data_IF_441030472761
#
_entry.id   IF_441030472761
#
_cell.length_a   1.000
_cell.length_b   1.000
_cell.length_c   1.000
_cell.angle_alpha   90.00
_cell.angle_beta   90.00
_cell.angle_gamma   90.00
#
_symmetry.space_group_name_H-M   'P 1'
#
loop_
_entity.id
_entity.type
_entity.pdbx_description
1 polymer ?
#
# COMPACT_ATOMS: atom_id res chain seq x y z
N UNK A 1 0.44 1.85 -30.03
CA UNK A 1 -0.09 1.63 -28.69
C UNK A 1 -0.54 3.23 -28.24
N UNK A 2 -1.92 3.51 -27.87
CA UNK A 2 -2.66 4.89 -28.06
C UNK A 2 -2.12 5.36 -26.40
N UNK A 3 -2.00 6.36 -26.57
CA UNK A 3 -1.52 7.09 -25.13
C UNK A 3 -3.30 6.78 -24.12
N UNK A 4 -2.85 6.28 -22.66
CA UNK A 4 -3.97 6.10 -21.79
C UNK A 4 -4.69 7.58 -21.17
N UNK A 5 -5.55 7.46 -21.57
CA UNK A 5 -6.53 8.85 -21.70
C UNK A 5 -6.61 8.95 -20.11
N UNK A 6 -5.97 10.18 -19.65
CA UNK A 6 -5.48 10.49 -18.30
C UNK A 6 -6.88 11.18 -17.61
N UNK A 7 -7.75 11.96 -18.24
CA UNK A 7 -8.51 12.88 -17.99
C UNK A 7 -9.44 12.51 -17.07
N UNK A 8 -9.63 11.38 -16.66
CA UNK A 8 -10.68 11.08 -15.68
C UNK A 8 -9.52 11.05 -14.15
N UNK A 9 -8.23 10.61 -14.37
CA UNK A 9 -7.55 10.99 -13.07
C UNK A 9 -7.01 12.15 -12.91
N UNK A 10 -7.04 12.56 -14.00
CA UNK A 10 -6.67 14.28 -13.45
C UNK A 10 -7.97 15.41 -13.05
N UNK A 11 -9.52 14.71 -13.67
CA UNK A 11 -10.58 14.93 -12.51
C UNK A 11 -10.24 14.71 -11.11
N UNK A 12 -10.25 13.05 -10.91
CA UNK A 12 -10.46 13.24 -9.46
C UNK A 12 -9.23 13.47 -8.95
N UNK A 13 -8.10 14.17 -9.07
CA UNK A 13 -7.15 14.80 -8.66
C UNK A 13 -7.27 16.61 -8.30
N UNK A 14 -8.06 16.89 -9.21
CA UNK A 14 -9.16 18.59 -8.95
C UNK A 14 -9.96 18.26 -8.50
N UNK A 15 -10.73 17.89 -8.54
CA UNK A 15 -11.46 17.40 -7.24
C UNK A 15 -11.28 16.93 -6.04
N UNK A 16 -10.08 16.28 -5.68
CA UNK A 16 -9.75 15.95 -4.14
C UNK A 16 -9.04 17.11 -3.30
N UNK A 17 -8.05 17.84 -4.64
CA UNK A 17 -7.83 19.63 -4.07
C UNK A 17 -8.13 20.54 -4.10
N UNK A 18 -9.92 20.60 -4.83
CA UNK A 18 -10.46 21.24 -4.65
C UNK A 18 -11.30 21.39 -3.28
N UNK A 19 -11.40 19.85 -3.16
CA UNK A 19 -11.86 19.64 -1.54
C UNK A 19 -10.63 20.04 -0.18
N UNK A 20 -9.61 19.41 -0.49
CA UNK A 20 -8.43 20.40 0.72
C UNK A 20 -8.49 21.47 0.41
N UNK A 21 -8.60 22.34 -0.32
CA UNK A 21 -8.78 23.52 -0.45
C UNK A 21 -9.87 24.35 0.14
N UNK A 22 -10.87 23.37 -0.17
CA UNK A 22 -12.17 24.18 1.03
C UNK A 22 -11.56 24.30 2.06
N UNK A 23 -10.84 23.25 2.83
CA UNK A 23 -11.20 23.02 4.48
C UNK A 23 -10.10 24.38 4.95
N UNK A 24 -9.37 25.29 3.75
CA UNK A 24 -8.16 26.17 4.39
C UNK A 24 -8.83 26.72 5.51
N UNK A 25 -8.27 27.63 6.56
CA UNK A 25 -9.06 28.19 7.39
C UNK A 25 -9.41 30.07 7.16
N UNK A 26 -9.65 30.08 7.33
CA UNK A 26 -10.05 31.83 6.51
C UNK A 26 -8.90 32.66 7.88
N UNK A 27 -8.32 33.77 7.38
CA UNK A 27 -7.74 34.59 8.17
C UNK A 27 -8.21 36.23 7.47
N UNK A 28 -7.84 37.48 8.92
CA UNK A 28 -8.25 38.51 8.44
C UNK A 28 -7.76 38.92 6.87
N UNK A 29 -8.54 40.02 6.62
CA UNK A 29 -8.41 40.08 5.52
C UNK A 29 -8.62 39.21 3.94
N UNK A 30 -9.50 37.94 4.12
CA UNK A 30 -10.14 37.10 2.93
C UNK A 30 -10.84 37.69 2.59
N UNK A 31 -11.23 37.42 0.88
CA UNK A 31 -12.14 37.90 0.26
C UNK A 31 -13.35 37.47 -0.26
N UNK A 32 -14.27 37.86 -0.25
CA UNK A 32 -16.04 37.61 -0.25
C UNK A 32 -16.77 37.93 -1.59
N UNK A 33 -17.52 37.23 -2.02
CA UNK A 33 -18.11 37.73 -2.82
C UNK A 33 -19.99 37.30 -3.34
N UNK A 34 -20.47 38.36 -3.03
CA UNK A 34 -21.84 38.53 -3.17
C UNK A 34 -22.28 39.07 -4.74
N UNK A 35 -23.28 38.22 -5.28
CA UNK A 35 -23.57 38.24 -7.03
C UNK A 35 -24.26 39.15 -7.38
N UNK A 36 -25.10 39.41 -5.88
CA UNK A 36 -26.44 40.95 -5.59
C UNK A 36 -25.81 41.93 -4.92
N UNK A 37 -24.17 42.30 -4.92
CA UNK A 37 -23.80 43.39 -4.88
C UNK A 37 -23.33 43.87 -6.32
N UNK A 38 -23.30 45.57 -6.21
CA UNK A 38 -22.68 46.10 -7.61
C UNK A 38 -21.38 46.40 -7.87
N UNK A 39 -20.75 45.80 -6.53
CA UNK A 39 -19.49 45.41 -6.57
C UNK A 39 -19.08 44.19 -5.55
N UNK A 40 -19.26 43.08 -6.78
CA UNK A 40 -19.30 41.62 -6.15
C UNK A 40 -18.00 41.54 -5.26
N UNK A 41 -16.93 41.67 -5.24
CA UNK A 41 -15.90 41.71 -4.48
C UNK A 41 -16.12 42.56 -3.07
N UNK A 42 -16.03 41.88 -1.71
CA UNK A 42 -16.01 41.79 -0.81
C UNK A 42 -14.76 41.71 0.33
N UNK A 43 -14.50 42.11 1.58
CA UNK A 43 -13.65 41.95 2.55
C UNK A 43 -13.81 41.27 3.70
N UNK A 44 -13.33 40.24 3.99
CA UNK A 44 -13.76 39.75 5.62
C UNK A 44 -12.30 40.31 6.45
N UNK A 45 -13.24 41.00 7.35
CA UNK A 45 -12.66 41.69 8.63
C UNK A 45 -12.90 40.81 9.95
N UNK A 46 -11.58 40.75 10.22
CA UNK A 46 -11.76 39.37 11.60
C UNK A 46 -11.56 40.66 12.85
N UNK A 47 -12.77 40.67 14.04
CA UNK A 47 -12.62 41.47 14.87
C UNK A 47 -12.83 40.90 16.05
N UNK A 48 -13.14 39.37 16.50
CA UNK A 48 -12.92 38.57 17.37
C UNK A 48 -11.54 38.51 17.74
N UNK A 49 -10.68 38.33 19.26
CA UNK A 49 -9.81 38.22 19.54
C UNK A 49 -8.66 36.91 19.51
N UNK A 50 -9.02 36.15 18.25
CA UNK A 50 -8.67 34.55 18.02
C UNK A 50 -7.18 34.51 18.00
N UNK A 51 -6.50 33.63 18.53
CA UNK A 51 -4.90 32.87 17.60
C UNK A 51 -4.98 33.46 16.54
N UNK A 52 -3.73 33.30 15.65
CA UNK A 52 -2.92 33.84 14.25
C UNK A 52 -2.91 32.64 13.53
N UNK A 53 -2.83 32.70 12.35
CA UNK A 53 -2.06 31.99 11.51
C UNK A 53 -1.98 32.90 10.52
N UNK A 54 -0.46 32.58 9.97
CA UNK A 54 0.49 33.57 9.71
C UNK A 54 0.35 35.30 10.02
N UNK A 55 0.71 35.27 11.11
CA UNK A 55 0.16 36.17 11.68
C UNK A 55 -0.97 37.36 12.04
N UNK A 56 -2.14 36.85 11.02
CA UNK A 56 -3.31 37.05 10.59
C UNK A 56 -4.66 36.39 12.02
N UNK A 57 -5.52 37.39 12.75
CA UNK A 57 -6.40 36.39 13.46
C UNK A 57 -7.19 35.40 12.48
N UNK A 58 -7.64 34.44 13.22
CA UNK A 58 -8.53 33.54 12.41
C UNK A 58 -10.41 33.99 12.55
N UNK A 59 -10.38 33.91 11.43
CA UNK A 59 -12.58 33.76 11.44
C UNK A 59 -12.80 32.95 12.32
N UNK A 60 -14.23 33.45 12.70
CA UNK A 60 -14.63 32.18 13.59
C UNK A 60 -16.56 32.79 13.02
N UNK A 61 -17.67 32.36 13.75
CA UNK A 61 -18.52 31.95 13.51
C UNK A 61 -19.42 33.21 13.57
N UNK A 62 -18.49 34.01 15.19
CA UNK A 62 -19.08 35.55 15.84
C UNK A 62 -19.15 36.86 14.20
N UNK A 63 -18.17 36.00 13.22
CA UNK A 63 -17.93 37.48 12.38
C UNK A 63 -19.17 37.40 11.01
N UNK A 64 -20.68 37.46 11.79
CA UNK A 64 -21.61 37.47 10.79
C UNK A 64 -22.11 39.31 10.81
N UNK A 65 -21.34 39.80 10.80
CA UNK A 65 -22.14 41.36 10.54
C UNK A 65 -21.51 42.40 9.59
N UNK A 66 -22.45 43.62 9.54
CA UNK A 66 -21.76 44.59 8.57
C UNK A 66 -20.20 45.23 8.60
N UNK A 67 -19.63 45.02 10.41
CA UNK A 67 -18.46 44.90 10.35
C UNK A 67 -17.27 43.99 10.07
N UNK A 68 -17.70 42.69 9.65
CA UNK A 68 -16.70 41.98 9.45
C UNK A 68 -16.98 41.80 7.99
N UNK A 69 -17.71 41.66 7.56
CA UNK A 69 -18.62 41.50 5.84
C UNK A 69 -18.50 42.90 5.44
N UNK A 70 -17.31 43.38 4.89
CA UNK A 70 -16.98 44.43 4.39
C UNK A 70 -17.58 44.98 2.43
N UNK A 71 -18.67 45.16 2.19
CA UNK A 71 -19.00 45.47 0.40
C UNK A 71 -19.07 47.18 0.27
N UNK A 72 -18.42 47.48 -0.59
CA UNK A 72 -18.29 48.60 -1.18
C UNK A 72 -19.46 49.23 -2.10
N UNK A 73 -19.87 48.01 -2.80
CA UNK A 73 -21.32 48.69 -3.95
C UNK A 73 -22.51 48.47 -3.03
N UNK A 74 -23.70 48.81 -3.73
CA UNK A 74 -25.39 48.62 -3.47
C UNK A 74 -25.76 47.19 -3.91
N UNK A 75 -26.99 47.00 -3.00
CA UNK A 75 -27.35 45.68 -3.24
C UNK A 75 -28.44 45.79 -4.37
N UNK A 76 -28.21 45.06 -5.90
CA UNK A 76 -29.00 45.28 -6.57
C UNK A 76 -30.28 45.07 -6.00
N UNK A 77 -30.83 44.11 -5.18
CA UNK A 77 -32.08 43.88 -4.71
C UNK A 77 -33.10 44.93 -3.92
N UNK A 78 -32.34 45.72 -3.70
CA UNK A 78 -33.07 47.48 -3.46
C UNK A 78 -33.29 48.14 -4.04
N UNK A 79 -34.66 49.03 -4.24
CA UNK A 79 -35.50 49.65 -4.60
C UNK A 79 -34.31 50.65 -5.36
N UNK A 80 -34.33 50.82 -7.31
CA UNK A 80 -33.10 51.51 -7.81
C UNK A 80 -31.78 50.80 -7.88
N UNK A 81 -31.79 50.02 -6.55
CA UNK A 81 -29.88 49.79 -6.53
C UNK A 81 -29.47 50.54 -5.69
N UNK A 82 -30.50 51.32 -5.16
CA UNK A 82 -29.66 52.68 -4.43
C UNK A 82 -29.02 52.84 -2.66
N UNK A 83 -29.40 51.41 -2.21
CA UNK A 83 -28.94 51.29 -0.99
C UNK A 83 -27.82 50.11 -0.91
N UNK A 84 -26.56 50.97 -0.17
CA UNK A 84 -25.61 50.27 -0.30
C UNK A 84 -25.43 48.72 1.18
N UNK A 85 -24.93 47.80 0.07
CA UNK A 85 -24.86 46.75 1.14
C UNK A 85 -24.89 47.18 2.65
N UNK A 86 -23.20 47.45 3.08
CA UNK A 86 -23.58 48.02 4.52
C UNK A 86 -24.99 48.21 5.61
N UNK A 87 -25.69 49.06 4.61
CA UNK A 87 -26.64 49.53 5.46
C UNK A 87 -28.38 48.71 5.61
N UNK A 88 -28.20 47.46 4.20
CA UNK A 88 -29.35 46.76 4.11
C UNK A 88 -29.19 45.18 4.35
N UNK A 89 -27.80 44.62 4.98
CA UNK A 89 -27.53 43.36 4.45
C UNK A 89 -27.87 42.72 6.05
N UNK A 90 -28.26 41.58 5.74
CA UNK A 90 -29.15 41.06 7.11
C UNK A 90 -28.37 39.45 6.74
N UNK A 91 -27.63 38.88 7.50
CA UNK A 91 -26.80 37.89 7.73
C UNK A 91 -27.55 36.98 8.60
N UNK A 92 -27.34 35.54 8.03
CA UNK A 92 -28.14 34.17 8.58
C UNK A 92 -26.73 33.80 9.50
N UNK A 93 -26.76 32.54 10.20
CA UNK A 93 -25.77 31.88 10.66
C UNK A 93 -24.87 31.25 9.45
N UNK A 94 -23.49 31.19 9.54
CA UNK A 94 -22.46 30.58 8.77
C UNK A 94 -22.69 28.67 9.01
N UNK A 95 -22.87 28.44 7.57
CA UNK A 95 -22.41 27.15 7.34
C UNK A 95 -21.54 26.48 6.71
N UNK A 96 -20.79 25.46 6.82
CA UNK A 96 -19.97 24.42 6.86
C UNK A 96 -18.50 24.80 7.11
N UNK A 97 -18.46 25.33 8.30
CA UNK A 97 -17.59 25.48 9.69
C UNK A 97 -16.66 24.63 10.35
N UNK A 98 -15.42 24.81 10.48
CA UNK A 98 -14.87 23.95 11.08
C UNK A 98 -15.52 23.24 12.19
N UNK A 99 -14.64 22.36 12.42
CA UNK A 99 -14.82 21.58 13.95
C UNK A 99 -14.30 21.57 14.90
N UNK A 100 -12.79 22.36 14.56
CA UNK A 100 -12.07 22.71 16.13
C UNK A 100 -11.94 23.74 16.39
N UNK A 101 -11.53 24.44 17.90
CA UNK A 101 -12.15 25.56 18.48
C UNK A 101 -11.13 26.34 18.35
N UNK A 102 -11.48 27.59 17.78
CA UNK A 102 -10.47 29.21 18.09
C UNK A 102 -11.06 29.98 19.15
N UNK A 103 -10.51 29.98 20.43
CA UNK A 103 -11.54 31.25 21.95
C UNK A 103 -12.74 30.16 21.97
N UNK A 104 -13.45 29.05 22.04
CA UNK A 104 -14.90 28.00 21.90
C UNK A 104 -15.33 28.54 21.09
N UNK A 105 -15.02 29.35 19.50
CA UNK A 105 -15.83 29.23 18.48
C UNK A 105 -15.03 28.62 17.14
N UNK A 106 -15.84 28.64 16.30
CA UNK A 106 -15.91 27.58 15.27
C UNK A 106 -14.99 28.26 14.15
N UNK A 107 -13.98 27.84 13.63
CA UNK A 107 -14.11 28.53 12.73
C UNK A 107 -14.04 28.78 11.56
N UNK A 108 -13.93 29.35 10.63
CA UNK A 108 -14.78 29.97 9.01
C UNK A 108 -13.77 29.01 7.97
N UNK A 109 -14.00 28.09 7.25
CA UNK A 109 -13.27 27.79 6.13
C UNK A 109 -13.52 28.21 5.04
N UNK A 110 -12.54 28.09 3.90
CA UNK A 110 -13.41 28.75 2.58
C UNK A 110 -14.34 27.81 2.23
N UNK A 111 -15.05 27.09 2.00
CA UNK A 111 -16.34 26.40 1.89
C UNK A 111 -17.16 26.92 2.68
N UNK A 112 -17.07 27.99 4.06
CA UNK A 112 -17.97 28.20 4.86
C UNK A 112 -18.95 29.34 3.75
N UNK A 113 -20.22 29.15 3.97
CA UNK A 113 -20.99 30.19 3.18
C UNK A 113 -22.05 31.03 4.19
N UNK A 114 -22.53 32.12 4.07
CA UNK A 114 -23.54 32.66 4.98
C UNK A 114 -24.77 33.81 3.59
N UNK A 115 -25.67 33.03 4.33
CA UNK A 115 -27.05 33.56 3.79
C UNK A 115 -27.40 35.46 3.72
N UNK A 116 -27.44 35.92 2.92
CA UNK A 116 -27.50 37.27 3.20
C UNK A 116 -29.07 37.22 2.61
N UNK A 117 -30.31 37.67 3.78
CA UNK A 117 -31.44 37.68 3.96
C UNK A 117 -32.00 38.49 3.11
N UNK A 118 -31.66 39.99 3.16
CA UNK A 118 -31.99 40.42 2.28
C UNK A 118 -31.88 40.62 1.01
N UNK A 119 -30.46 40.20 0.17
CA UNK A 119 -30.28 39.82 -0.94
C UNK A 119 -31.23 38.73 -1.38
N UNK A 120 -31.23 37.36 -0.92
CA UNK A 120 -31.69 36.38 -0.69
C UNK A 120 -30.65 35.08 -1.19
N UNK A 121 -29.75 35.66 -1.43
CA UNK A 121 -28.19 34.81 -1.80
C UNK A 121 -27.15 34.74 -0.92
N UNK A 122 -26.55 33.50 -1.22
CA UNK A 122 -25.25 33.13 -0.33
C UNK A 122 -24.03 33.87 -0.12
N UNK A 123 -23.41 34.42 0.67
CA UNK A 123 -22.31 35.34 0.31
C UNK A 123 -21.37 34.19 0.61
N UNK A 124 -19.78 33.90 -0.38
CA UNK A 124 -19.06 32.77 -0.52
C UNK A 124 -18.02 33.30 -0.35
N UNK A 125 -16.99 32.82 0.53
CA UNK A 125 -15.77 33.17 0.51
C UNK A 125 -14.62 32.91 -0.56
N UNK A 126 -14.00 33.52 -0.84
CA UNK A 126 -12.97 33.32 -2.28
C UNK A 126 -11.93 32.97 -2.23
N UNK A 127 -11.03 33.80 -1.05
CA UNK A 127 -9.65 33.91 -1.04
C UNK A 127 -9.73 33.77 0.61
N UNK A 128 -9.34 32.51 0.96
CA UNK A 128 -8.91 32.73 2.75
C UNK A 128 -7.63 33.48 2.71
N UNK A 129 -7.27 34.03 2.31
CA UNK A 129 -6.07 35.35 2.31
C UNK A 129 -5.09 34.41 3.25
N UNK A 130 -4.93 33.00 3.37
CA UNK A 130 -3.56 32.41 3.05
C UNK A 130 -2.25 32.66 1.93
N UNK A 131 -1.04 32.54 2.24
CA UNK A 131 -0.40 32.71 1.24
C UNK A 131 0.49 31.71 1.30
N UNK A 132 1.25 31.15 0.44
CA UNK A 132 1.98 30.26 0.00
C UNK A 132 3.21 30.95 -0.61
N UNK A 133 3.65 32.26 -0.02
CA UNK A 133 4.67 33.12 -0.54
C UNK A 133 5.36 33.71 0.32
N UNK A 134 6.80 33.08 0.12
CA UNK A 134 8.12 33.11 0.81
C UNK A 134 8.50 34.79 0.41
N UNK A 135 7.74 35.63 0.88
CA UNK A 135 8.48 37.15 0.72
C UNK A 135 10.10 37.34 0.47
N UNK A 136 10.68 37.49 -0.46
CA UNK A 136 12.11 37.65 -0.57
C UNK A 136 12.82 37.74 0.69
N UNK A 137 13.56 36.76 0.98
CA UNK A 137 14.51 36.68 2.32
C UNK A 137 15.27 37.95 2.02
N UNK A 138 15.97 38.89 2.45
CA UNK A 138 17.41 39.61 2.93
C UNK A 138 18.39 38.40 3.26
N UNK A 139 18.45 37.51 2.71
CA UNK A 139 19.80 36.55 3.80
C UNK A 139 20.73 37.45 4.39
N UNK A 140 20.89 38.78 3.89
CA UNK A 140 22.29 39.56 4.96
C UNK A 140 22.80 39.73 6.10
N UNK A 141 23.18 38.30 6.32
CA UNK A 141 23.53 38.49 8.00
C UNK A 141 22.80 38.01 8.76
N UNK A 142 21.86 37.62 8.47
CA UNK A 142 20.40 36.91 9.18
C UNK A 142 21.35 35.27 9.60
N UNK A 143 21.41 34.71 10.53
CA UNK A 143 21.56 33.57 10.96
C UNK A 143 20.82 32.34 10.60
N UNK A 144 21.19 31.76 9.39
CA UNK A 144 20.20 30.66 9.05
C UNK A 144 20.12 29.70 10.02
N UNK A 145 18.90 29.16 10.30
CA UNK A 145 18.87 28.09 11.41
C UNK A 145 19.60 27.22 10.90
N UNK A 146 20.57 26.41 11.42
CA UNK A 146 21.38 25.92 10.59
C UNK A 146 20.36 24.03 11.07
N UNK A 147 19.63 23.73 9.63
CA UNK A 147 19.64 22.36 9.81
C UNK A 147 20.69 21.68 10.33
N UNK A 148 20.24 20.88 11.08
CA UNK A 148 21.31 19.82 11.69
C UNK A 148 21.69 18.77 11.13
N UNK A 149 22.70 19.36 10.38
CA UNK A 149 23.12 18.50 9.26
C UNK A 149 23.41 17.21 10.45
N UNK A 150 22.52 16.23 10.32
CA UNK A 150 22.46 14.84 10.35
C UNK A 150 23.38 13.61 10.25
N UNK A 151 25.05 13.81 10.27
CA UNK A 151 25.83 12.85 9.72
C UNK A 151 25.99 11.65 10.37
N UNK A 152 25.28 10.70 9.66
CA UNK A 152 25.10 9.34 10.35
C UNK A 152 25.48 7.91 9.30
N UNK A 153 26.27 7.49 9.87
CA UNK A 153 26.65 6.35 9.01
C UNK A 153 25.46 4.63 8.68
N UNK A 154 26.02 4.57 7.32
CA UNK A 154 24.86 3.65 6.81
C UNK A 154 24.49 3.64 5.18
N UNK A 155 23.28 2.64 5.08
CA UNK A 155 22.35 2.74 3.79
C UNK A 155 21.49 3.53 3.76
N UNK A 156 21.32 4.06 2.35
CA UNK A 156 19.94 5.07 2.09
C UNK A 156 19.17 4.32 1.19
N UNK A 157 18.16 4.05 1.44
CA UNK A 157 16.96 4.20 0.27
C UNK A 157 16.19 5.17 -0.02
N UNK A 158 15.69 5.85 -0.98
CA UNK A 158 14.67 5.92 -1.31
C UNK A 158 13.03 5.82 -0.45
N UNK A 159 12.31 6.39 -0.28
CA UNK A 159 10.98 6.00 0.20
C UNK A 159 10.01 4.75 -0.97
N UNK A 160 10.81 5.51 -2.47
CA UNK A 160 10.39 4.49 -3.39
C UNK A 160 11.37 3.21 -3.74
N UNK A 161 11.99 2.65 -2.87
CA UNK A 161 12.96 1.52 -2.87
C UNK A 161 14.34 1.32 -3.35
N UNK A 162 14.85 2.81 -4.10
CA UNK A 162 15.82 2.86 -4.40
C UNK A 162 17.04 3.06 -3.99
N UNK A 163 17.79 2.56 -3.88
CA UNK A 163 19.05 2.57 -3.14
C UNK A 163 19.95 4.09 -3.41
N UNK A 164 19.86 5.07 -2.53
CA UNK A 164 20.73 6.03 -2.34
C UNK A 164 22.11 6.16 -2.75
N UNK A 165 22.68 5.51 -1.34
CA UNK A 165 23.77 5.80 -1.26
C UNK A 165 24.45 5.34 0.08
N UNK A 166 25.66 4.96 0.38
CA UNK A 166 26.55 4.79 1.74
C UNK A 166 27.15 5.33 1.98
N UNK A 167 27.30 5.81 3.34
CA UNK A 167 28.05 5.98 4.14
C UNK A 167 28.78 5.64 5.07
N UNK A 168 30.30 6.07 5.43
CA UNK A 168 30.85 5.29 6.40
C UNK A 168 32.17 6.10 6.58
N UNK A 169 31.63 7.15 7.56
CA UNK A 169 33.06 8.18 8.02
C UNK A 169 32.88 7.70 9.25
N UNK A 170 34.32 8.38 9.78
CA UNK A 170 34.83 7.85 10.99
C UNK A 170 34.11 9.11 12.38
N UNK A 171 33.69 10.27 11.33
CA UNK A 171 33.27 11.16 11.97
C UNK A 171 31.47 11.23 12.13
N UNK A 172 31.09 10.26 11.19
CA UNK A 172 29.82 10.13 11.85
C UNK A 172 29.38 9.30 13.03
N UNK A 173 28.15 9.68 13.28
CA UNK A 173 27.35 8.37 14.11
C UNK A 173 26.62 7.74 13.58
N UNK A 174 26.21 6.44 14.53
CA UNK A 174 25.28 5.38 13.99
C UNK A 174 26.54 4.41 13.21
N UNK A 175 26.22 3.21 12.86
CA UNK A 175 26.82 2.11 12.31
C UNK A 175 26.72 1.93 10.89
N UNK A 176 28.17 1.93 9.90
CA UNK A 176 27.96 2.10 8.61
C UNK A 176 27.08 0.21 8.16
N UNK A 177 26.36 -0.35 8.93
CA UNK A 177 24.96 -1.46 8.80
C UNK A 177 24.15 -1.22 8.98
N UNK A 178 23.77 0.44 9.49
CA UNK A 178 22.37 0.78 9.93
C UNK A 178 21.47 1.34 8.32
N UNK A 179 20.38 0.55 8.59
CA UNK A 179 19.57 1.34 6.96
C UNK A 179 18.39 2.38 7.36
N UNK A 180 18.56 2.92 6.59
CA UNK A 180 17.86 4.87 6.79
C UNK A 180 16.80 4.38 5.21
N UNK A 181 15.47 5.00 5.60
CA UNK A 181 14.76 5.26 4.35
C UNK A 181 14.92 7.31 4.72
N UNK A 182 15.17 7.44 3.32
CA UNK A 182 14.92 8.84 2.98
C UNK A 182 14.25 9.30 1.67
N UNK A 183 13.88 10.54 2.02
CA UNK A 183 13.04 10.92 0.43
C UNK A 183 13.90 11.97 -0.56
N UNK A 184 15.45 11.53 -0.58
CA UNK A 184 15.95 11.82 -1.36
C UNK A 184 17.56 12.09 -0.77
N UNK A 185 18.30 13.00 -2.05
CA UNK A 185 19.56 13.38 -1.45
C UNK A 185 19.61 15.26 -1.80
N UNK A 186 20.43 15.99 -1.39
CA UNK A 186 20.50 17.35 -1.53
C UNK A 186 21.96 17.48 -1.13
N UNK A 187 22.46 18.44 -1.93
CA UNK A 187 23.61 18.95 -1.52
C UNK A 187 23.75 20.35 -0.86
N UNK A 188 24.42 20.04 0.43
CA UNK A 188 24.66 21.26 1.50
C UNK A 188 25.95 21.28 1.09
N UNK A 189 26.15 22.17 2.19
CA UNK A 189 27.91 22.81 2.46
C UNK A 189 28.03 23.25 3.46
N UNK A 190 29.22 22.20 3.50
CA UNK A 190 29.85 22.56 5.13
C UNK A 190 30.26 23.38 6.10
N UNK A 191 30.62 23.60 6.96
CA UNK A 191 31.07 24.45 7.75
C UNK A 191 32.53 24.85 7.23
N UNK A 192 32.62 24.62 6.16
CA UNK A 192 34.28 25.14 5.73
C UNK A 192 33.62 25.55 4.18
N UNK A 193 32.60 25.24 3.90
CA UNK A 193 32.15 25.80 2.48
C UNK A 193 31.83 24.70 1.67
N UNK A 194 32.71 23.42 1.74
CA UNK A 194 32.57 22.53 0.96
C UNK A 194 31.01 22.07 0.83
N UNK A 195 31.25 21.61 -0.14
CA UNK A 195 29.61 20.74 -1.29
C UNK A 195 29.90 19.06 -0.32
N UNK A 196 28.85 18.88 0.38
CA UNK A 196 28.56 17.48 0.78
C UNK A 196 27.14 17.24 0.49
N UNK A 197 27.56 15.79 0.42
CA UNK A 197 26.03 15.20 -0.14
C UNK A 197 25.11 14.98 0.98
N UNK A 198 24.26 15.22 1.52
CA UNK A 198 22.91 14.94 2.76
C UNK A 198 21.67 14.38 2.04
N UNK A 199 21.20 13.33 2.93
CA UNK A 199 20.16 12.64 2.73
C UNK A 199 18.88 13.44 3.69
N UNK A 200 17.95 13.32 2.52
CA UNK A 200 16.28 13.94 2.85
C UNK A 200 15.79 13.48 4.10
N UNK A 201 14.81 13.52 5.01
CA UNK A 201 14.28 13.51 5.92
C UNK A 201 14.40 11.90 6.60
N UNK A 202 15.58 11.63 6.86
CA UNK A 202 16.26 9.98 7.27
C UNK A 202 15.60 9.62 8.34
N UNK A 203 14.76 7.65 8.64
CA UNK A 203 14.26 7.42 9.24
C UNK A 203 14.75 6.23 9.58
N UNK A 204 15.60 5.96 10.45
CA UNK A 204 16.26 4.50 10.90
C UNK A 204 15.32 3.00 10.96
N UNK A 205 15.67 2.19 10.23
CA UNK A 205 14.61 1.37 10.52
C UNK A 205 15.58 -0.13 11.60
N UNK A 206 14.08 0.27 11.88
CA UNK A 206 14.29 -0.86 13.23
C UNK A 206 13.39 -2.20 13.19
N UNK A 207 13.97 -3.37 13.54
CA UNK A 207 13.32 -4.82 13.65
C UNK A 207 13.04 -4.61 15.34
N UNK A 208 11.74 -4.28 15.62
CA UNK A 208 11.00 -4.19 16.80
C UNK A 208 11.67 -2.96 16.91
N UNK A 209 12.66 -2.96 18.23
CA UNK A 209 13.97 -1.77 19.29
C UNK A 209 15.01 -1.72 18.33
N UNK A 210 15.58 -2.54 18.00
CA UNK A 210 17.11 -2.80 17.73
C UNK A 210 16.89 -2.67 16.10
N UNK A 211 18.08 -1.87 15.56
CA UNK A 211 18.63 -1.43 14.07
C UNK A 211 18.58 -2.82 13.13
N UNK A 212 18.05 -2.67 12.15
CA UNK A 212 18.12 -4.24 11.30
C UNK A 212 19.50 -3.52 10.78
N UNK A 213 20.25 -4.58 10.54
CA UNK A 213 21.40 -4.45 9.60
C UNK A 213 21.23 -4.34 7.89
N UNK A 214 21.94 -4.05 7.27
CA UNK A 214 21.67 -3.84 5.81
C UNK A 214 21.99 -5.31 5.22
N UNK A 215 22.61 -6.27 5.82
CA UNK A 215 22.45 -7.58 5.21
C UNK A 215 21.58 -8.28 5.57
N UNK A 216 21.07 -8.08 6.86
CA UNK A 216 19.34 -8.37 7.64
C UNK A 216 18.35 -8.16 6.54
N UNK A 217 18.59 -6.95 5.89
CA UNK A 217 17.63 -6.31 4.95
C UNK A 217 17.38 -6.75 4.03
N UNK A 218 18.72 -6.87 3.04
CA UNK A 218 18.60 -7.58 2.00
C UNK A 218 18.66 -8.95 1.65
N UNK A 219 18.95 -9.61 2.88
CA UNK A 219 18.56 -11.24 2.91
C UNK A 219 16.80 -11.60 2.87
N UNK A 220 16.07 -10.30 3.69
CA UNK A 220 14.70 -10.34 3.79
C UNK A 220 14.05 -10.36 2.55
N UNK A 221 14.40 -9.01 1.69
CA UNK A 221 13.95 -8.50 0.65
C UNK A 221 14.23 -9.55 -0.26
N UNK A 222 15.20 -10.23 -0.69
CA UNK A 222 15.39 -11.60 -1.31
C UNK A 222 14.51 -12.44 -1.45
N UNK A 223 14.39 -13.22 -0.49
CA UNK A 223 13.16 -13.70 0.12
C UNK A 223 11.90 -13.22 -0.04
N UNK A 224 11.13 -12.36 0.45
CA UNK A 224 10.47 -11.75 -0.05
C UNK A 224 10.00 -11.43 -1.14
N UNK A 225 10.85 -11.05 -2.10
CA UNK A 225 11.01 -11.09 -3.78
C UNK A 225 10.56 -12.36 -4.34
N UNK A 226 11.27 -13.18 -3.94
CA UNK A 226 11.22 -14.57 -4.51
C UNK A 226 9.89 -15.47 -4.35
N UNK A 227 9.83 -15.52 -3.03
CA UNK A 227 8.28 -16.17 -2.90
C UNK A 227 6.98 -15.34 -3.37
N UNK A 228 6.87 -13.59 -3.60
CA UNK A 228 5.90 -12.96 -4.51
C UNK A 228 5.90 -13.63 -5.55
N UNK A 229 4.71 -13.62 -6.73
CA UNK A 229 4.63 -13.86 -8.22
C UNK A 229 5.70 -12.63 -9.40
N UNK A 230 4.74 -11.76 -8.98
CA UNK A 230 5.00 -10.19 -9.79
C UNK A 230 5.18 -9.12 -9.21
N UNK A 231 4.82 -8.26 -10.34
CA UNK A 231 5.77 -7.04 -8.69
C UNK A 231 3.96 -6.36 -8.60
N UNK A 232 3.44 -6.64 -7.69
CA UNK A 232 2.17 -6.49 -7.03
C UNK A 232 3.03 -5.88 -5.78
N UNK A 233 2.77 -4.96 -5.40
CA UNK A 233 2.98 -4.80 -4.28
C UNK A 233 2.31 -5.01 -3.24
N UNK A 234 0.92 -5.25 -3.01
CA UNK A 234 0.21 -5.58 -2.01
C UNK A 234 0.21 -6.70 -1.33
N UNK A 235 0.76 -8.01 -2.36
CA UNK A 235 1.31 -9.47 -2.58
C UNK A 235 2.47 -9.23 -1.67
N UNK A 236 3.73 -8.18 -1.91
CA UNK A 236 5.16 -8.11 -1.36
C UNK A 236 4.96 -7.39 0.25
N UNK A 237 4.01 -6.86 0.30
CA UNK A 237 3.47 -6.10 1.79
C UNK A 237 2.87 -7.39 2.37
N UNK A 238 1.92 -8.00 2.16
CA UNK A 238 1.52 -9.02 2.66
C UNK A 238 2.11 -10.29 2.95
N UNK A 239 3.36 -10.58 2.22
CA UNK A 239 4.19 -11.54 2.62
C UNK A 239 5.51 -10.89 3.71
N UNK A 240 5.86 -9.99 3.48
CA UNK A 240 6.67 -9.32 4.33
C UNK A 240 5.84 -9.18 5.25
N UNK A 241 4.88 -8.88 5.67
CA UNK A 241 3.78 -8.56 7.30
C UNK A 241 3.70 -10.15 7.34
N UNK A 242 3.22 -11.03 6.68
CA UNK A 242 2.55 -12.19 7.19
C UNK A 242 4.08 -13.52 7.57
N UNK A 243 5.19 -12.85 7.28
CA UNK A 243 6.68 -13.35 7.76
C UNK A 243 7.21 -13.06 8.75
N UNK A 244 7.10 -11.57 8.88
CA UNK A 244 7.10 -10.61 10.28
C UNK A 244 6.43 -11.09 11.32
N UNK A 245 4.69 -11.26 10.85
CA UNK A 245 4.35 -12.20 11.89
C UNK A 245 4.51 -13.15 12.69
N UNK A 246 4.87 -13.78 11.92
CA UNK A 246 5.35 -15.10 12.30
C UNK A 246 6.81 -15.49 13.03
N UNK A 247 7.90 -14.26 12.47
CA UNK A 247 8.79 -14.33 13.82
C UNK A 247 8.50 -14.04 14.88
N UNK A 248 7.77 -13.14 14.65
CA UNK A 248 7.10 -12.36 16.47
C UNK A 248 6.49 -13.36 17.41
N UNK A 249 5.87 -14.35 16.62
CA UNK A 249 5.08 -14.98 17.15
C UNK A 249 5.75 -16.65 17.70
N UNK A 250 6.74 -16.45 16.91
CA UNK A 250 7.52 -17.72 17.38
C UNK A 250 9.18 -16.97 18.31
N UNK A 251 9.30 -15.98 17.99
CA UNK A 251 10.14 -14.99 18.86
C UNK A 251 11.78 -15.29 18.48
N UNK A 252 11.95 -15.29 16.96
CA UNK A 252 13.13 -14.93 16.43
C UNK A 252 13.17 -14.03 15.42
N UNK A 253 14.55 -13.99 15.11
CA UNK A 253 14.63 -12.67 14.14
C UNK A 253 14.15 -12.94 12.47
N UNK A 254 13.85 -11.97 12.56
CA UNK A 254 12.74 -12.32 11.32
C UNK A 254 13.69 -12.98 10.11
N UNK A 255 15.25 -12.48 9.75
CA UNK A 255 16.01 -13.44 8.78
C UNK A 255 16.18 -14.78 9.46
N UNK A 256 16.13 -14.88 10.68
CA UNK A 256 16.46 -16.57 10.96
C UNK A 256 15.36 -17.31 10.73
N UNK A 257 14.12 -17.08 11.14
CA UNK A 257 12.66 -17.43 10.52
C UNK A 257 12.98 -18.00 8.85
N UNK A 258 12.94 -16.71 7.90
CA UNK A 258 13.15 -17.05 6.57
C UNK A 258 14.49 -17.89 6.04
N UNK A 259 15.32 -18.20 6.65
CA UNK A 259 16.26 -18.85 6.60
C UNK A 259 15.93 -20.36 6.82
N UNK A 260 14.79 -20.44 7.51
CA UNK A 260 14.40 -21.90 7.40
C UNK A 260 13.35 -22.28 6.39
N UNK A 261 13.25 -23.64 6.73
CA UNK A 261 11.91 -24.11 5.53
C UNK A 261 10.70 -23.55 5.70
N UNK A 262 10.32 -22.56 6.85
CA UNK A 262 9.52 -21.63 6.36
C UNK A 262 9.38 -20.93 4.93
N UNK A 263 10.24 -20.77 4.54
CA UNK A 263 10.34 -20.21 2.90
C UNK A 263 11.02 -21.54 2.15
N UNK A 264 10.27 -21.91 0.79
CA UNK A 264 10.26 -22.55 0.26
C UNK A 264 11.45 -22.17 -1.13
N UNK A 265 11.90 -20.87 -1.00
CA UNK A 265 13.35 -20.28 -1.50
C UNK A 265 14.50 -20.92 -1.84
N UNK A 266 14.97 -21.44 -3.06
CA UNK A 266 16.22 -22.60 -2.45
C UNK A 266 17.29 -21.15 -2.73
N UNK A 267 18.63 -21.25 -2.52
CA UNK A 267 20.03 -20.32 -2.81
C UNK A 267 19.64 -19.53 -2.08
N UNK A 268 18.51 -19.03 -0.92
CA UNK A 268 18.53 -17.89 -0.32
C UNK A 268 19.69 -16.99 -0.12
N UNK A 269 19.91 -15.57 -0.44
CA UNK A 269 21.44 -14.60 -0.84
C UNK A 269 20.71 -13.56 -0.26
N UNK A 270 21.40 -12.63 -0.55
CA UNK A 270 21.27 -11.22 -0.04
C UNK A 270 20.87 -10.61 -1.89
N UNK A 271 19.58 -9.53 -1.40
CA UNK A 271 19.13 -8.57 -2.59
C UNK A 271 20.43 -7.38 -2.83
N UNK A 272 21.10 -7.46 -4.02
CA UNK A 272 22.24 -6.37 -4.33
C UNK A 272 21.13 -5.05 -4.30
N UNK A 273 21.97 -4.04 -3.15
CA UNK A 273 21.30 -2.71 -3.21
C UNK A 273 21.10 -2.18 -4.54
N UNK A 274 21.89 -1.99 -5.06
CA UNK A 274 22.19 -1.39 -6.57
C UNK A 274 21.16 -2.07 -7.93
N UNK A 275 20.61 -3.42 -7.67
CA UNK A 275 19.37 -4.37 -8.14
C UNK A 275 18.04 -3.03 -8.48
N UNK A 276 18.12 -2.59 -9.38
CA UNK A 276 17.10 -1.23 -9.90
C UNK A 276 16.12 -1.44 -10.36
N UNK A 277 15.68 -2.71 -10.46
CA UNK A 277 14.22 -3.14 -10.77
C UNK A 277 12.90 -3.04 -10.12
N UNK A 278 11.61 -2.70 -10.93
CA UNK A 278 10.59 -2.74 -10.36
C UNK A 278 10.10 -3.75 -8.99
N UNK A 279 10.39 -4.55 -9.45
CA UNK A 279 10.34 -5.67 -8.03
C UNK A 279 11.22 -5.62 -7.38
N UNK A 280 11.85 -5.58 -7.23
CA UNK A 280 13.34 -5.20 -6.22
C UNK A 280 13.12 -3.85 -5.69
N UNK A 281 12.75 -2.54 -6.24
CA UNK A 281 11.99 -1.69 -5.20
C UNK A 281 11.25 -1.43 -4.65
N UNK A 282 10.01 -1.72 -5.41
CA UNK A 282 8.24 -2.63 -4.69
C UNK A 282 8.60 -3.38 -3.12
N UNK A 283 9.83 -4.78 -3.72
CA UNK A 283 10.32 -5.12 -2.33
C UNK A 283 11.15 -4.51 -1.33
N UNK A 284 11.40 -3.53 -1.35
CA UNK A 284 11.88 -2.51 -0.67
C UNK A 284 11.03 -1.60 0.23
N UNK A 285 9.95 -1.10 -0.54
CA UNK A 285 9.07 -0.80 0.16
C UNK A 285 8.51 -0.98 0.73
N UNK A 286 7.66 -2.67 0.84
CA UNK A 286 7.23 -3.98 1.20
C UNK A 286 7.78 -3.84 2.63
N UNK A 287 9.55 -4.13 2.86
CA UNK A 287 9.76 -3.71 4.21
C UNK A 287 9.57 -2.43 4.88
N UNK A 288 9.95 -1.38 3.93
CA UNK A 288 9.61 -0.10 4.95
C UNK A 288 8.58 -0.37 5.39
N UNK A 289 7.46 -0.50 5.07
CA UNK A 289 6.09 -0.57 5.24
C UNK A 289 6.09 -1.24 6.71
N UNK A 290 6.80 -2.29 7.11
CA UNK A 290 6.64 -3.60 7.69
C UNK A 290 7.36 -2.59 9.00
N UNK A 291 8.86 -2.60 8.61
CA UNK A 291 9.74 -1.74 9.93
C UNK A 291 9.37 -0.48 10.27
N UNK A 292 8.31 0.52 9.73
CA UNK A 292 8.01 2.11 10.08
C UNK A 292 6.61 1.31 10.96
N UNK A 293 6.04 -0.01 11.29
CA UNK A 293 5.03 0.34 12.03
C UNK A 293 3.56 0.69 11.56
N UNK A 294 3.50 0.37 10.25
CA UNK A 294 1.99 0.49 9.39
C UNK A 294 1.57 -0.25 9.54
N UNK A 295 0.41 -0.27 9.31
CA UNK A 295 -1.09 -1.04 9.73
C UNK A 295 -0.75 -2.60 9.23
N UNK A 296 -0.62 -3.44 9.98
CA UNK A 296 -1.02 -4.97 9.33
C UNK A 296 -2.31 -5.32 8.50
N UNK A 297 -2.19 -5.07 6.96
CA UNK A 297 -3.42 -5.33 5.86
C UNK A 297 -3.71 -6.98 6.76
N UNK A 298 -2.80 -7.99 6.81
CA UNK A 298 -2.60 -9.27 6.81
C UNK A 298 -3.84 -9.30 7.60
N UNK A 299 -4.00 -8.99 8.87
CA UNK A 299 -5.14 -9.23 9.83
C UNK A 299 -4.41 -10.19 11.25
N UNK A 300 -2.83 -10.17 11.13
CA UNK A 300 -2.24 -11.31 11.68
C UNK A 300 -2.43 -12.81 11.12
N UNK A 301 -2.03 -12.36 9.83
CA UNK A 301 -1.83 -14.18 9.10
C UNK A 301 -0.26 -13.89 9.33
N UNK A 302 -0.36 -15.38 9.65
CA UNK A 302 1.38 -16.36 9.70
C UNK A 302 1.58 -17.49 8.68
N UNK A 303 0.83 -17.37 7.68
CA UNK A 303 1.42 -18.64 6.39
C UNK A 303 0.53 -17.50 5.19
N UNK A 304 1.48 -18.32 4.13
CA UNK A 304 0.65 -17.82 2.92
C UNK A 304 0.77 -19.06 2.31
N UNK A 305 -0.70 -19.16 1.02
CA UNK A 305 -0.28 -20.34 0.29
C UNK A 305 -0.40 -19.63 -1.28
N UNK A 306 -0.26 -19.95 -2.62
CA UNK A 306 -0.37 -19.85 -4.53
C UNK A 306 -1.48 -20.18 -4.49
N UNK A 307 -1.33 -20.39 -6.10
CA UNK A 307 -2.47 -20.98 -6.78
C UNK A 307 -2.82 -22.19 -6.70
N UNK A 308 -1.87 -22.77 -5.67
CA UNK A 308 -1.68 -24.75 -5.63
C UNK A 308 -3.20 -24.87 -4.66
N UNK A 309 -2.76 -23.93 -3.56
CA UNK A 309 -4.08 -24.66 -2.37
C UNK A 309 -5.67 -24.05 -3.25
N UNK A 310 -5.84 -23.54 -4.05
CA UNK A 310 -6.74 -23.66 -4.87
C UNK A 310 -6.97 -24.59 -6.20
N UNK A 311 -6.16 -24.90 -6.77
CA UNK A 311 -6.05 -25.82 -7.88
C UNK A 311 -5.91 -27.26 -7.32
N UNK A 312 -5.48 -27.47 -6.17
CA UNK A 312 -5.12 -29.41 -5.51
C UNK A 312 -6.52 -29.48 -4.75
N UNK A 313 -6.67 -28.34 -3.81
CA UNK A 313 -8.03 -28.86 -2.66
C UNK A 313 -7.59 -30.06 -1.98
N UNK A 314 -8.40 -30.94 -1.87
CA UNK A 314 -8.36 -31.90 -1.55
C UNK A 314 -8.86 -32.91 -2.26
N UNK A 315 -9.01 -32.53 -3.62
CA UNK A 315 -9.77 -33.81 -4.46
C UNK A 315 -8.92 -33.98 -5.35
N UNK A 316 -7.70 -33.27 -5.84
CA UNK A 316 -6.80 -33.59 -7.03
C UNK A 316 -5.70 -33.97 -6.37
N UNK A 317 -5.30 -34.92 -7.22
CA UNK A 317 -3.38 -35.54 -7.37
C UNK A 317 -2.84 -34.43 -7.44
N UNK A 318 -1.50 -34.20 -7.06
CA UNK A 318 -0.62 -32.88 -6.84
C UNK A 318 0.63 -33.65 -7.70
N UNK A 319 1.22 -32.54 -8.34
CA UNK A 319 2.38 -32.94 -8.85
C UNK A 319 3.82 -34.02 -8.15
N UNK A 320 3.72 -33.83 -7.30
CA UNK A 320 4.53 -35.12 -5.93
C UNK A 320 3.66 -36.79 -5.95
N UNK A 321 2.55 -36.57 -6.77
CA UNK A 321 1.56 -37.52 -6.90
C UNK A 321 1.00 -38.13 -5.43
N UNK A 322 1.09 -36.67 -4.68
CA UNK A 322 -0.02 -36.93 -3.38
C UNK A 322 -1.04 -36.20 -3.49
N UNK A 323 -2.65 -36.71 -2.93
CA UNK A 323 -4.18 -36.45 -2.84
C UNK A 323 -4.16 -34.94 -1.98
N UNK A 324 -4.21 -34.15 -2.88
CA UNK A 324 -4.91 -32.73 -2.44
C UNK A 324 -3.63 -32.23 -1.74
N UNK A 325 -3.64 -31.01 -0.81
CA UNK A 325 -2.80 -30.11 -0.57
C UNK A 325 -2.86 -30.18 1.07
N UNK A 326 -1.33 -30.22 1.61
CA UNK A 326 -0.89 -30.28 2.58
C UNK A 326 -1.35 -29.75 4.33
N UNK A 327 -2.42 -28.80 3.86
CA UNK A 327 -2.91 -28.03 4.48
C UNK A 327 -4.23 -28.72 4.81
N UNK A 328 -5.08 -29.56 4.07
CA UNK A 328 -6.17 -30.27 4.69
C UNK A 328 -5.59 -31.82 5.63
N UNK A 329 -4.17 -31.78 5.58
CA UNK A 329 -3.30 -32.65 6.40
C UNK A 329 -2.92 -32.39 7.90
N UNK A 330 -2.65 -30.91 8.14
CA UNK A 330 -2.00 -30.50 8.63
C UNK A 330 -2.97 -29.55 9.91
N UNK A 331 -4.46 -29.01 9.90
CA UNK A 331 -5.15 -28.20 10.42
C UNK A 331 -6.13 -28.91 10.61
N UNK A 332 -6.97 -28.54 11.90
CA UNK A 332 -8.44 -28.81 12.07
C UNK A 332 -9.43 -28.26 11.17
N UNK A 333 -9.33 -27.52 10.63
CA UNK A 333 -10.35 -26.74 9.56
C UNK A 333 -9.77 -26.00 8.53
N UNK A 334 -10.19 -25.53 7.86
CA UNK A 334 -9.73 -24.68 6.57
C UNK A 334 -10.80 -23.59 6.15
N UNK A 335 -10.97 -22.40 6.63
CA UNK A 335 -12.17 -21.37 6.57
C UNK A 335 -11.78 -20.63 4.94
N UNK A 336 -12.38 -20.06 4.68
CA UNK A 336 -11.75 -18.94 3.26
C UNK A 336 -13.24 -18.29 3.65
N UNK A 337 -13.09 -16.41 4.03
CA UNK A 337 -14.41 -15.87 3.86
C UNK A 337 -14.76 -15.80 2.88
N UNK A 338 -15.78 -15.72 2.23
CA UNK A 338 -16.24 -15.24 0.99
C UNK A 338 -15.47 -14.13 0.07
N UNK A 339 -15.36 -12.82 0.70
CA UNK A 339 -14.20 -11.87 -0.03
C UNK A 339 -13.66 -12.23 -0.14
N UNK A 340 -12.39 -12.75 0.30
CA UNK A 340 -11.24 -13.13 0.30
C UNK A 340 -10.96 -13.98 -0.86
N UNK A 341 -12.21 -14.98 -0.83
CA UNK A 341 -12.49 -15.98 -2.00
C UNK A 341 -12.42 -15.55 -3.45
N UNK A 342 -13.25 -14.49 -3.28
CA UNK A 342 -13.73 -13.43 -4.57
C UNK A 342 -13.22 -12.79 -5.33
N UNK A 343 -12.57 -12.27 -4.28
CA UNK A 343 -10.63 -11.45 -4.17
C UNK A 343 -9.92 -12.17 -5.02
N UNK A 344 -9.27 -13.20 -4.78
CA UNK A 344 -8.55 -14.18 -5.35
C UNK A 344 -9.08 -14.98 -6.58
N UNK A 345 -10.46 -15.76 -6.55
CA UNK A 345 -10.83 -15.67 -8.15
C UNK A 345 -10.86 -14.75 -8.75
N UNK A 346 -11.08 -13.51 -8.96
CA UNK A 346 -11.18 -12.21 -9.78
C UNK A 346 -9.87 -11.67 -9.98
N UNK A 347 -8.61 -12.05 -9.02
CA UNK A 347 -7.39 -11.77 -9.06
C UNK A 347 -6.63 -12.78 -10.07
N UNK A 348 -7.18 -14.00 -10.15
CA UNK A 348 -6.56 -15.37 -10.76
C UNK A 348 -7.08 -16.12 -11.87
N UNK A 349 -6.19 -16.67 -12.58
CA UNK A 349 -7.28 -17.20 -13.85
C UNK A 349 -8.11 -18.19 -13.36
N UNK A 350 -8.77 -18.85 -14.32
CA UNK A 350 -9.75 -20.16 -14.37
C UNK A 350 -8.79 -21.38 -14.21
N UNK A 351 -7.80 -22.09 -14.60
CA UNK A 351 -6.24 -22.56 -14.41
C UNK A 351 -4.99 -22.57 -13.92
N UNK A 352 -4.24 -23.17 -13.59
CA UNK A 352 -2.85 -23.10 -13.68
C UNK A 352 -2.22 -24.57 -13.98
N UNK A 353 -1.11 -24.10 -14.56
CA UNK A 353 0.12 -25.08 -14.19
C UNK A 353 1.38 -25.34 -13.35
N UNK A 354 1.59 -26.57 -13.48
CA UNK A 354 2.69 -26.92 -12.45
C UNK A 354 3.60 -28.01 -13.61
N UNK A 355 4.72 -27.82 -13.44
CA UNK A 355 5.94 -28.54 -14.25
C UNK A 355 5.35 -30.44 -14.01
N UNK A 356 5.54 -31.16 -14.66
CA UNK A 356 5.37 -32.37 -14.44
C UNK A 356 6.54 -33.40 -14.55
N UNK A 357 6.64 -34.15 -13.47
CA UNK A 357 7.80 -34.66 -13.36
C UNK A 357 8.09 -36.11 -13.84
N UNK A 358 6.45 -36.53 -14.65
CA UNK A 358 5.96 -38.10 -14.50
C UNK A 358 5.83 -39.08 -13.45
N UNK A 359 5.77 -38.08 -12.49
CA UNK A 359 5.36 -39.25 -10.85
C UNK A 359 4.15 -39.57 -10.88
N UNK A 360 3.11 -38.72 -11.73
CA UNK A 360 1.35 -39.88 -12.10
C UNK A 360 1.47 -39.58 -12.81
N UNK A 361 0.07 -40.57 -13.70
CA UNK A 361 -0.81 -40.50 -14.61
C UNK A 361 -2.16 -40.93 -14.79
N UNK A 362 -3.02 -40.19 -15.79
CA UNK A 362 -4.14 -40.51 -15.99
C UNK A 362 -4.75 -41.67 -15.37
N UNK A 363 -4.17 -43.21 -15.41
CA UNK A 363 -4.85 -44.20 -14.86
C UNK A 363 -4.76 -44.43 -13.07
N UNK A 364 -4.14 -43.49 -12.83
CA UNK A 364 -3.82 -43.51 -11.34
C UNK A 364 -4.48 -42.10 -10.17
N UNK A 365 -3.91 -41.02 -11.24
CA UNK A 365 -4.85 -40.07 -10.92
C UNK A 365 -6.15 -39.71 -10.25
N UNK A 366 -6.52 -38.83 -9.34
CA UNK A 366 -7.91 -38.47 -8.60
C UNK A 366 -7.79 -37.01 -9.29
N UNK A 367 -9.06 -36.73 -9.31
CA UNK A 367 -9.31 -34.81 -9.63
C UNK A 367 -9.87 -34.95 -11.46
N UNK A 368 -9.57 -34.32 -12.12
CA UNK A 368 -9.88 -33.52 -13.07
C UNK A 368 -8.40 -32.49 -13.86
N UNK A 369 -7.21 -32.70 -13.88
CA UNK A 369 -6.32 -32.35 -13.94
C UNK A 369 -5.79 -32.84 -15.76
N UNK A 370 -5.52 -32.55 -16.59
CA UNK A 370 -5.00 -32.65 -17.55
C UNK A 370 -3.30 -32.66 -17.89
N UNK A 371 -3.16 -33.92 -17.70
CA UNK A 371 -1.52 -33.82 -18.19
C UNK A 371 -1.35 -33.42 -20.03
N UNK A 372 -0.08 -32.91 -20.02
CA UNK A 372 0.27 -32.18 -21.19
C UNK A 372 1.60 -32.61 -21.62
N UNK A 373 2.13 -33.64 -22.51
CA UNK A 373 3.21 -33.63 -22.96
C UNK A 373 3.60 -32.55 -24.26
N UNK A 374 4.73 -32.62 -24.11
CA UNK A 374 5.83 -31.97 -25.16
C UNK A 374 6.51 -33.17 -26.30
N UNK A 375 7.03 -33.22 -27.42
CA UNK A 375 7.88 -33.58 -28.13
C UNK A 375 9.31 -33.47 -27.81
N UNK A 376 10.10 -34.53 -27.32
CA UNK A 376 11.71 -34.95 -27.21
C UNK A 376 12.18 -35.91 -27.84
N UNK A 377 13.41 -35.21 -28.50
CA UNK A 377 14.24 -35.98 -29.62
C UNK A 377 15.27 -36.48 -28.44
N UNK A 378 14.88 -37.82 -27.98
CA UNK A 378 15.99 -38.75 -27.80
C UNK A 378 16.84 -40.01 -28.73
N UNK A 379 18.05 -40.32 -27.82
CA UNK A 379 19.00 -40.84 -29.42
C UNK A 379 17.68 -42.42 -28.59
N UNK A 380 17.87 -42.98 -29.52
CA UNK A 380 17.76 -44.54 -29.83
C UNK A 380 18.68 -45.36 -29.32
N UNK A 381 18.39 -46.25 -28.42
CA UNK A 381 19.31 -47.08 -27.91
C UNK A 381 19.02 -48.24 -27.80
N UNK A 382 20.30 -48.74 -28.44
CA UNK A 382 19.96 -50.39 -28.20
C UNK A 382 20.09 -51.11 -27.16
N UNK A 383 20.19 -52.44 -27.28
CA UNK A 383 19.53 -53.20 -26.02
C UNK A 383 20.64 -53.48 -25.21
N UNK A 384 21.89 -52.79 -25.20
CA UNK A 384 23.32 -52.74 -24.90
C UNK A 384 23.39 -51.23 -24.11
N UNK A 385 21.76 -50.36 -24.16
CA UNK A 385 21.91 -49.36 -23.77
C UNK A 385 22.59 -47.92 -24.51
N UNK A 386 23.61 -48.48 -25.52
CA UNK A 386 24.46 -47.79 -26.85
C UNK A 386 23.36 -46.86 -27.21
N UNK A 387 23.52 -45.21 -27.89
CA UNK A 387 23.47 -45.29 -28.84
C UNK A 387 23.56 -45.51 -30.52
N UNK A 388 22.47 -46.34 -31.11
CA UNK A 388 22.25 -46.66 -31.88
C UNK A 388 22.71 -45.62 -33.53
N UNK A 389 23.83 -46.15 -33.73
CA UNK A 389 24.69 -45.26 -35.15
C UNK A 389 23.54 -45.53 -36.44
N UNK A 390 23.32 -44.52 -37.01
CA UNK A 390 23.08 -44.25 -38.34
C UNK A 390 24.30 -44.78 -38.95
N UNK A 391 24.05 -44.75 -40.70
CA UNK A 391 24.88 -45.09 -42.05
C UNK A 391 26.07 -44.12 -41.83
N UNK A 392 25.66 -42.80 -41.43
CA UNK A 392 26.46 -41.83 -41.10
C UNK A 392 27.72 -42.19 -40.09
N UNK A 393 27.66 -42.72 -39.37
CA UNK A 393 27.89 -42.93 -37.88
C UNK A 393 27.51 -42.25 -37.09
N UNK A 394 26.52 -41.82 -37.16
CA UNK A 394 25.67 -39.99 -35.72
C UNK A 394 24.70 -41.20 -35.52
N UNK A 395 24.54 -40.74 -33.98
CA UNK A 395 23.57 -41.26 -33.28
C UNK A 395 21.80 -40.93 -34.17
N UNK A 396 20.81 -42.16 -34.47
CA UNK A 396 19.49 -41.83 -34.55
C UNK A 396 18.85 -41.25 -33.50
N UNK A 397 18.16 -40.71 -33.72
CA UNK A 397 17.23 -39.76 -33.26
C UNK A 397 15.89 -40.51 -33.10
N UNK A 398 14.93 -40.43 -32.64
CA UNK A 398 13.66 -40.53 -32.37
C UNK A 398 12.82 -39.31 -31.35
N UNK A 399 11.18 -38.85 -31.89
CA UNK A 399 10.56 -38.10 -31.32
C UNK A 399 10.03 -38.59 -30.26
N UNK A 400 9.83 -38.76 -28.88
CA UNK A 400 8.58 -39.30 -27.97
C UNK A 400 8.17 -38.30 -27.39
N UNK A 401 6.95 -39.07 -26.82
CA UNK A 401 6.06 -38.01 -25.85
C UNK A 401 6.90 -37.86 -24.87
N UNK A 402 7.01 -36.98 -24.01
CA UNK A 402 7.41 -36.87 -22.50
C UNK A 402 6.88 -35.94 -21.21
N UNK A 403 6.41 -36.15 -20.37
CA UNK A 403 5.47 -35.31 -19.62
C UNK A 403 6.23 -33.90 -19.28
N UNK A 404 5.16 -32.53 -19.53
CA UNK A 404 5.78 -31.24 -19.76
C UNK A 404 4.95 -30.43 -18.59
N UNK A 405 3.96 -30.87 -18.09
CA UNK A 405 2.94 -29.81 -17.50
C UNK A 405 1.92 -30.34 -17.33
N UNK A 406 1.27 -30.05 -15.77
CA UNK A 406 -0.16 -30.27 -15.61
C UNK A 406 -0.83 -29.34 -15.28
N UNK A 407 -2.29 -29.32 -16.02
CA UNK A 407 -2.92 -27.89 -15.71
C UNK A 407 -3.84 -28.49 -14.74
N UNK A 408 -4.51 -27.91 -13.78
CA UNK A 408 -5.36 -28.25 -12.96
C UNK A 408 -6.19 -26.44 -13.12
N UNK A 409 -7.43 -26.67 -12.76
CA UNK A 409 -8.54 -25.61 -12.85
C UNK A 409 -8.84 -25.37 -11.34
N UNK A 410 -8.44 -24.22 -11.32
CA UNK A 410 -8.91 -23.10 -10.12
C UNK A 410 -10.37 -22.64 -10.15
N UNK A 411 -11.36 -23.07 -9.05
CA UNK A 411 -11.15 -23.99 -8.04
C UNK A 411 -10.97 -25.38 -8.41
N UNK A 412 -10.52 -25.97 -7.74
CA UNK A 412 -10.67 -27.89 -7.62
C UNK A 412 -12.40 -27.91 -6.89
N UNK A 413 -12.77 -28.93 -6.87
CA UNK A 413 -14.31 -29.51 -6.74
C UNK A 413 -14.69 -29.03 -5.47
N UNK A 414 -13.26 -29.68 -4.57
CA UNK A 414 -13.88 -29.26 -2.95
C UNK A 414 -14.55 -27.93 -2.37
N UNK A 415 -13.87 -26.56 -3.68
CA UNK A 415 -14.41 -25.26 -3.66
C UNK A 415 -15.87 -25.21 -4.14
N UNK A 416 -16.56 -26.10 -5.09
CA UNK A 416 -17.40 -25.89 -5.38
C UNK A 416 -18.41 -26.48 -4.88
N UNK A 417 -18.57 -27.63 -3.87
CA UNK A 417 -19.43 -28.10 -3.08
C UNK A 417 -19.88 -27.16 -2.08
N UNK A 418 -21.31 -27.10 -2.70
CA UNK A 418 -22.21 -25.93 -2.08
C UNK A 418 -22.70 -26.59 -0.29
N UNK A 419 -22.35 -27.70 0.04
CA UNK A 419 -22.14 -27.77 1.57
C UNK A 419 -20.98 -27.35 2.26
N UNK A 420 -20.05 -27.09 1.44
CA UNK A 420 -18.43 -26.27 2.18
C UNK A 420 -19.20 -25.05 2.28
N UNK A 421 -19.86 -24.53 2.01
CA UNK A 421 -20.67 -22.89 1.21
C UNK A 421 -21.75 -22.38 2.59
N UNK A 422 -22.65 -23.40 2.93
CA UNK A 422 -23.31 -23.18 3.83
C UNK A 422 -23.75 -21.62 5.03
N UNK A 423 -22.44 -21.61 5.41
CA UNK A 423 -22.46 -20.48 6.19
C UNK A 423 -21.47 -19.08 5.80
N UNK A 424 -22.32 -18.59 4.10
CA UNK A 424 -21.97 -18.04 3.55
C UNK A 424 -20.32 -17.51 3.22
N UNK A 425 -19.63 -18.17 3.93
CA UNK A 425 -17.96 -18.44 3.75
C UNK A 425 -17.55 -20.00 3.16
N UNK A 426 -16.54 -20.17 2.49
CA UNK A 426 -16.18 -21.93 2.26
C UNK A 426 -15.62 -22.09 3.89
N UNK A 427 -15.87 -23.11 4.41
CA UNK A 427 -15.57 -23.96 5.65
C UNK A 427 -15.80 -25.72 5.24
N UNK A 428 -14.33 -26.38 5.33
CA UNK A 428 -13.85 -27.72 5.42
C UNK A 428 -13.61 -28.40 7.03
N UNK A 429 -13.86 -29.09 7.11
CA UNK A 429 -13.41 -29.70 8.31
C UNK A 429 -12.64 -31.01 7.88
N UNK A 430 -11.62 -30.96 8.73
CA UNK A 430 -10.51 -31.84 7.75
C UNK A 430 -10.63 -33.73 8.66
N UNK A 431 -10.92 -33.06 9.40
CA UNK A 431 -10.74 -34.55 10.67
C UNK A 431 -9.75 -34.56 11.29
N UNK A 432 -8.43 -33.70 11.32
CA UNK A 432 -7.16 -33.82 11.52
C UNK A 432 -7.34 -33.36 12.97
N UNK A 433 -6.83 -34.20 14.22
CA UNK A 433 -6.94 -34.20 15.72
C UNK A 433 -5.60 -32.92 15.76
N UNK A 434 -6.50 -32.10 15.45
CA UNK A 434 -5.22 -30.59 15.62
C UNK A 434 -6.24 -29.60 16.62
N UNK A 435 -5.36 -29.36 17.75
CA UNK A 435 -6.01 -28.12 18.09
C UNK A 435 -6.93 -26.75 17.13
N UNK A 436 -5.41 -26.81 15.91
CA UNK A 436 -5.97 -25.07 15.21
C UNK A 436 -6.30 -25.65 13.82
N UNK A 437 -7.26 -24.59 13.34
CA UNK A 437 -7.11 -24.70 12.00
C UNK A 437 -6.95 -23.41 11.31
N UNK A 438 -7.42 -23.15 10.39
CA UNK A 438 -6.56 -22.10 9.57
C UNK A 438 -7.53 -20.75 8.85
N UNK A 439 -7.66 -19.67 8.90
CA UNK A 439 -8.97 -19.07 8.39
C UNK A 439 -7.73 -17.98 7.25
N UNK A 440 -8.40 -17.88 6.14
CA UNK A 440 -7.92 -16.54 5.21
C UNK A 440 -7.94 -15.36 5.45
N UNK A 441 -7.39 -14.26 5.83
CA UNK A 441 -7.92 -13.44 6.22
C UNK A 441 -7.55 -11.91 5.32
N UNK A 442 -6.74 -12.29 4.07
CA UNK A 442 -6.90 -11.42 2.49
C UNK A 442 -6.11 -12.16 1.60
N UNK A 443 -6.50 -11.85 0.42
CA UNK A 443 -5.90 -12.45 -0.82
C UNK A 443 -5.33 -11.17 -1.47
N UNK A 444 -3.77 -11.52 -2.06
CA UNK A 444 -3.30 -10.44 -3.02
C UNK A 444 -2.33 -11.26 -3.93
N UNK A 445 -1.86 -10.67 -5.00
CA UNK A 445 -1.18 -11.57 -6.10
C UNK A 445 -2.13 -12.84 -6.26
N UNK A 446 -0.92 -13.83 -6.23
CA UNK A 446 -1.66 -15.26 -6.54
C UNK A 446 -1.57 -15.93 -5.30
N UNK A 447 -1.55 -14.89 -4.17
CA UNK A 447 -1.51 -15.79 -2.56
C UNK A 447 -2.66 -15.44 -1.77
N UNK A 448 -3.31 -16.44 -0.82
CA UNK A 448 -4.01 -16.19 0.26
C UNK A 448 -3.01 -16.21 1.52
N UNK A 449 -3.42 -15.19 2.06
CA UNK A 449 -2.98 -15.30 3.58
C UNK A 449 -3.49 -15.46 4.62
N UNK A 450 -2.94 -16.55 5.68
CA UNK A 450 -3.81 -17.55 6.30
C UNK A 450 -2.77 -16.94 7.87
N UNK A 451 -4.02 -16.91 8.38
CA UNK A 451 -4.08 -16.71 10.67
C UNK A 451 -4.56 -18.44 11.14
N UNK A 452 -3.96 -18.62 12.12
CA UNK A 452 -4.00 -20.06 12.80
C UNK A 452 -4.70 -19.57 13.81
N UNK A 453 -6.04 -20.12 14.07
CA UNK A 453 -7.16 -19.82 14.77
C UNK A 453 -7.87 -21.22 15.37
N UNK A 454 -8.11 -21.08 16.39
CA UNK A 454 -8.91 -22.17 17.19
C UNK A 454 -10.53 -22.54 17.09
N UNK A 455 -11.02 -21.09 16.61
CA UNK A 455 -12.25 -21.23 15.92
C UNK A 455 -12.51 -20.70 14.32
N UNK A 456 -13.25 -20.33 13.73
CA UNK A 456 -13.62 -19.60 12.60
C UNK A 456 -13.76 -18.35 13.18
N UNK A 457 -12.93 -17.42 12.11
CA UNK A 457 -13.04 -16.01 12.27
C UNK A 457 -14.38 -15.78 11.81
N UNK A 458 -15.71 -16.21 11.17
CA UNK A 458 -16.42 -15.55 10.56
C UNK A 458 -17.82 -16.07 11.33
N UNK A 459 -17.07 -16.85 12.23
CA UNK A 459 -18.56 -17.44 13.58
C UNK A 459 -19.13 -16.20 14.32
N UNK A 460 -20.03 -16.60 14.05
CA UNK A 460 -21.46 -15.10 14.85
C UNK A 460 -20.77 -14.96 16.11
N UNK A 461 -20.12 -15.57 16.78
CA UNK A 461 -19.57 -14.73 18.20
C UNK A 461 -18.39 -14.17 18.24
N UNK A 462 -17.73 -14.23 17.13
CA UNK A 462 -16.25 -12.92 17.19
C UNK A 462 -16.59 -11.85 17.33
N UNK A 463 -17.62 -10.95 17.33
CA UNK A 463 -18.11 -9.77 17.89
C UNK A 463 -17.92 -9.68 19.41
N UNK A 464 -17.97 -10.39 20.03
CA UNK A 464 -17.89 -10.47 21.66
C UNK A 464 -16.57 -10.32 22.06
N UNK A 465 -15.74 -10.16 22.07
CA UNK A 465 -14.40 -10.06 23.21
C UNK A 465 -13.91 -8.57 22.97
#
# INVERSE_FOLDING_TARGET
>A
MAKPDNTLKRKEREEKEDAEDGLKFVINGAKLKCDLCTVPAGDLKVNFDTPTIQDKKVATVVEKDMKSLIFKGNCKKSPNSASPCASVMKLADWKDVGTVYFQDKFPLLLKSTIKCEYGGVDVKITDSAQRNEVEKIDTTGAPVPSVEIINVNGYFYNTNGTFEGKVNETKNSGNSTDVYTCTGKSTQKDKDGKEITTYNEIKLLKENDENITHSNFCYIAYVVKMEAGENDLKELKCIAYTSFNRSKKVKIKWKQLLATAYSSVGDKKELKETKNDEKSKLTRQSLFYVLNGEDDLTNGAEFWDGTDFLAWGNSETNPYNKLGQNKFDEYKFIEIPKDVYDAFIASNGSSTRYGDKGNHNKKNDQGTHEHITKKEKKKVLGPDKKPILGKDGKPVFEEVDVPSKIKYEIPASDFKDQDHWKSGSFYYETGVNETYGISGTISAGKSIFWKKTKTRLTSENASKK
#
